data_IF_317585553073
#
_entry.id   IF_317585553073
#
_cell.length_a   1.000
_cell.length_b   1.000
_cell.length_c   1.000
_cell.angle_alpha   90.00
_cell.angle_beta   90.00
_cell.angle_gamma   90.00
#
_symmetry.space_group_name_H-M   'P 1'
#
loop_
_entity.id
_entity.type
_entity.pdbx_description
1 polymer ?
#
# COMPACT_ATOMS: atom_id res chain seq x y z
N UNK A 1 -41.50 -17.98 15.98
CA UNK A 1 -40.32 -18.98 16.30
C UNK A 1 -40.23 -19.96 15.39
N UNK A 2 -41.78 -20.07 14.32
CA UNK A 2 -41.12 -21.11 13.03
C UNK A 2 -40.32 -21.11 12.09
N UNK A 3 -39.87 -19.80 11.96
CA UNK A 3 -38.98 -19.94 11.10
C UNK A 3 -37.66 -20.44 11.45
N UNK A 4 -37.02 -20.48 12.62
CA UNK A 4 -35.74 -20.73 13.11
C UNK A 4 -35.50 -21.96 13.56
N UNK A 5 -36.73 -22.12 13.74
CA UNK A 5 -37.12 -23.93 13.56
C UNK A 5 -36.86 -24.90 12.19
N UNK A 6 -37.39 -23.70 11.16
CA UNK A 6 -37.32 -24.24 9.74
C UNK A 6 -35.29 -24.38 9.02
N UNK A 7 -34.93 -22.76 9.87
CA UNK A 7 -33.24 -22.75 8.94
C UNK A 7 -32.43 -23.64 9.86
N UNK A 8 -32.62 -24.04 11.24
CA UNK A 8 -32.01 -24.87 11.92
C UNK A 8 -32.15 -26.44 11.29
N UNK A 9 -33.32 -26.97 10.78
CA UNK A 9 -33.59 -28.12 10.30
C UNK A 9 -32.76 -28.22 8.82
N UNK A 10 -32.29 -27.07 8.04
CA UNK A 10 -32.30 -27.02 6.84
C UNK A 10 -30.70 -26.76 6.57
N UNK A 11 -30.26 -25.96 7.58
CA UNK A 11 -29.01 -25.60 7.95
C UNK A 11 -27.77 -26.19 8.88
N UNK A 12 -28.89 -26.81 9.73
CA UNK A 12 -28.05 -27.07 11.70
C UNK A 12 -27.25 -25.79 12.16
N UNK A 13 -27.79 -24.80 11.78
CA UNK A 13 -27.39 -23.73 12.32
C UNK A 13 -28.12 -22.67 12.70
N UNK A 14 -28.19 -21.54 13.59
CA UNK A 14 -29.45 -20.65 14.05
C UNK A 14 -28.79 -19.32 13.53
N UNK A 15 -27.36 -19.57 13.39
CA UNK A 15 -26.35 -18.24 13.13
C UNK A 15 -26.78 -17.34 11.87
N UNK A 16 -27.09 -16.55 11.36
CA UNK A 16 -27.24 -16.07 10.31
C UNK A 16 -26.03 -15.88 8.78
N UNK A 17 -26.05 -16.82 8.29
CA UNK A 17 -24.62 -16.82 7.10
C UNK A 17 -24.77 -15.46 6.53
N UNK A 18 -23.82 -15.18 6.14
CA UNK A 18 -23.47 -14.05 5.15
C UNK A 18 -23.79 -14.09 3.83
N UNK A 19 -24.62 -12.80 3.33
CA UNK A 19 -25.45 -12.87 1.67
C UNK A 19 -24.35 -12.71 0.94
N UNK A 20 -24.97 -13.49 0.32
CA UNK A 20 -23.65 -13.81 -0.94
C UNK A 20 -23.93 -12.51 -1.78
N UNK A 21 -22.88 -12.02 -1.68
CA UNK A 21 -22.12 -10.45 -2.22
C UNK A 21 -21.57 -10.46 -3.50
N UNK A 22 -21.63 -9.37 -4.40
CA UNK A 22 -21.01 -9.40 -5.60
C UNK A 22 -19.67 -9.77 -5.55
N UNK A 23 -18.64 -10.09 -6.11
CA UNK A 23 -17.33 -10.40 -6.10
C UNK A 23 -16.45 -9.40 -6.62
N UNK A 24 -15.51 -9.00 -5.78
CA UNK A 24 -15.07 -7.32 -6.03
C UNK A 24 -14.01 -7.95 -7.47
N UNK A 25 -13.88 -7.08 -8.14
CA UNK A 25 -13.07 -7.26 -9.44
C UNK A 25 -11.45 -7.61 -9.49
N UNK A 26 -10.94 -7.34 -8.11
CA UNK A 26 -9.84 -7.63 -7.36
C UNK A 26 -10.02 -8.33 -6.21
N UNK A 27 -10.92 -9.95 -6.41
CA UNK A 27 -11.14 -11.04 -4.91
C UNK A 27 -9.58 -12.32 -5.31
N UNK A 28 -9.42 -12.34 -4.30
CA UNK A 28 -8.72 -14.47 -4.82
C UNK A 28 -9.63 -14.80 -4.08
N UNK A 29 -10.46 -15.57 -5.27
CA UNK A 29 -11.35 -16.63 -4.83
C UNK A 29 -10.24 -17.52 -5.46
N UNK A 30 -10.41 -18.58 -5.45
CA UNK A 30 -9.81 -20.41 -5.46
C UNK A 30 -10.77 -21.17 -6.23
N UNK A 31 -12.27 -20.71 -6.14
CA UNK A 31 -13.45 -21.59 -6.61
C UNK A 31 -13.54 -21.45 -8.27
N UNK A 32 -13.05 -21.47 -9.34
CA UNK A 32 -13.42 -22.04 -10.27
C UNK A 32 -14.26 -21.42 -10.90
N UNK A 33 -14.70 -20.06 -10.66
CA UNK A 33 -15.26 -18.89 -11.91
C UNK A 33 -14.67 -17.45 -11.25
N UNK A 34 -14.25 -17.38 -12.81
CA UNK A 34 -13.29 -15.94 -13.13
C UNK A 34 -12.20 -15.82 -12.30
N UNK A 35 -11.07 -16.76 -13.31
CA UNK A 35 -9.72 -16.64 -13.77
C UNK A 35 -9.63 -14.92 -14.17
N UNK A 36 -10.34 -13.97 -14.00
CA UNK A 36 -9.57 -12.91 -14.74
C UNK A 36 -9.04 -11.79 -13.48
N UNK A 37 -9.98 -11.73 -12.63
CA UNK A 37 -9.37 -11.16 -11.47
C UNK A 37 -7.97 -11.31 -10.87
N UNK A 38 -7.87 -12.76 -10.47
CA UNK A 38 -6.46 -13.26 -9.82
C UNK A 38 -5.37 -12.38 -10.94
N UNK A 39 -5.52 -12.79 -12.72
CA UNK A 39 -4.75 -12.56 -13.24
C UNK A 39 -4.13 -10.77 -12.99
N UNK A 40 -5.00 -9.46 -13.20
CA UNK A 40 -4.78 -8.51 -13.13
C UNK A 40 -4.27 -8.50 -11.63
N UNK A 41 -4.77 -8.91 -10.27
CA UNK A 41 -3.88 -8.73 -9.24
C UNK A 41 -2.69 -9.47 -9.63
N UNK A 42 -2.28 -10.21 -10.15
CA UNK A 42 -0.36 -11.07 -9.98
C UNK A 42 -0.12 -10.00 -10.98
N UNK A 43 -0.55 -9.51 -12.14
CA UNK A 43 0.31 -8.37 -12.85
C UNK A 43 0.73 -7.31 -12.20
N UNK A 44 -0.40 -6.80 -11.47
CA UNK A 44 -0.20 -5.15 -10.49
C UNK A 44 0.63 -5.95 -9.32
N UNK A 45 0.86 -7.05 -8.85
CA UNK A 45 1.95 -7.23 -7.97
C UNK A 45 3.59 -6.91 -8.86
N UNK A 46 3.47 -7.81 -9.75
CA UNK A 46 4.71 -7.55 -11.02
C UNK A 46 5.29 -6.46 -11.23
N UNK A 47 4.24 -5.70 -11.32
CA UNK A 47 4.85 -4.04 -11.90
C UNK A 47 5.35 -3.53 -10.82
N UNK A 48 4.64 -3.41 -9.29
CA UNK A 48 4.75 -3.02 -8.13
C UNK A 48 6.45 -2.90 -7.63
N UNK A 49 6.38 -4.77 -8.06
CA UNK A 49 7.46 -5.05 -7.65
C UNK A 49 8.55 -5.13 -8.30
N UNK A 50 8.22 -4.60 -9.23
CA UNK A 50 9.68 -4.04 -10.23
C UNK A 50 10.20 -2.80 -10.03
N UNK A 51 8.82 -1.87 -9.83
CA UNK A 51 9.18 -0.42 -9.62
C UNK A 51 8.18 0.19 -8.61
N UNK A 52 8.45 0.07 -7.40
CA UNK A 52 7.31 0.86 -6.03
C UNK A 52 7.18 1.82 -6.51
N UNK A 53 7.73 2.90 -7.26
CA UNK A 53 7.80 4.21 -7.53
C UNK A 53 6.23 4.06 -8.61
N UNK A 54 5.80 3.47 -8.95
CA UNK A 54 4.47 3.42 -10.22
C UNK A 54 3.92 4.20 -9.67
N UNK A 55 2.70 5.12 -10.78
CA UNK A 55 1.98 6.01 -10.49
C UNK A 55 0.48 5.23 -10.37
N UNK A 56 -0.55 5.63 -9.69
CA UNK A 56 -1.92 4.80 -10.30
C UNK A 56 -1.95 4.79 -11.84
N UNK A 57 -2.23 6.04 -12.56
CA UNK A 57 -2.39 6.08 -13.94
C UNK A 57 -1.19 5.36 -15.13
N UNK A 58 -0.01 4.56 -14.24
CA UNK A 58 0.77 3.62 -15.32
C UNK A 58 0.11 2.54 -14.60
N UNK A 59 -0.28 2.36 -13.61
CA UNK A 59 -0.88 0.67 -13.33
C UNK A 59 -2.61 0.41 -13.41
N UNK A 60 -3.04 1.96 -14.17
CA UNK A 60 -4.47 1.72 -14.87
C UNK A 60 -3.81 1.12 -16.46
N UNK A 61 -3.13 2.02 -16.92
CA UNK A 61 -2.59 2.02 -18.18
C UNK A 61 -2.24 0.18 -18.26
N UNK A 62 -1.63 -0.12 -17.73
CA UNK A 62 -1.12 -1.84 -17.54
C UNK A 62 -2.14 -2.67 -17.40
N UNK A 63 -3.09 -2.41 -16.28
CA UNK A 63 -4.74 -3.14 -16.84
C UNK A 63 -5.47 -3.28 -17.97
N UNK A 64 -5.43 -2.11 -18.71
CA UNK A 64 -5.83 -1.81 -20.00
C UNK A 64 -5.73 -2.61 -20.77
N UNK A 65 -4.18 -2.73 -21.20
CA UNK A 65 -2.94 -3.37 -22.13
C UNK A 65 -3.47 -4.99 -22.14
N UNK A 66 -3.64 -5.37 -20.35
CA UNK A 66 -4.07 -6.90 -20.21
C UNK A 66 -5.36 -6.95 -20.77
N UNK A 67 -6.28 -6.79 -20.76
CA UNK A 67 -7.78 -6.74 -21.26
C UNK A 67 -8.88 -6.97 -20.09
N UNK A 68 -8.21 -5.92 -19.24
CA UNK A 68 -9.26 -5.88 -17.80
C UNK A 68 -9.22 -4.37 -17.34
N UNK A 69 -9.96 -3.55 -17.93
CA UNK A 69 -9.85 -1.99 -17.76
C UNK A 69 -10.16 -1.80 -16.25
N UNK A 70 -9.09 -1.67 -15.12
CA UNK A 70 -9.84 -1.17 -13.98
C UNK A 70 -9.95 0.29 -13.70
N UNK A 71 -10.97 0.52 -12.90
CA UNK A 71 -10.80 1.90 -12.46
C UNK A 71 -9.89 2.51 -11.48
N UNK A 72 -9.75 3.35 -11.59
CA UNK A 72 -8.08 4.06 -10.47
C UNK A 72 -8.88 3.82 -8.60
N UNK A 73 -10.02 3.86 -8.69
CA UNK A 73 -10.74 3.53 -7.38
C UNK A 73 -10.73 2.39 -6.87
N UNK A 74 -10.65 1.61 -7.75
CA UNK A 74 -10.35 -0.02 -7.67
C UNK A 74 -8.79 -0.55 -7.82
N UNK A 75 -8.02 0.11 -8.04
CA UNK A 75 -6.30 0.00 -7.69
C UNK A 75 -5.95 0.75 -6.52
N UNK A 76 -6.57 2.11 -6.40
CA UNK A 76 -6.72 2.59 -5.18
C UNK A 76 -6.98 1.90 -4.11
N UNK A 77 -8.02 0.94 -3.94
CA UNK A 77 -8.62 -0.12 -3.12
C UNK A 77 -7.46 -0.99 -3.13
N UNK A 78 -6.32 -1.77 -3.15
CA UNK A 78 -5.64 -3.04 -3.61
C UNK A 78 -4.69 -2.42 -2.21
N UNK A 79 -4.99 -1.57 -1.54
CA UNK A 79 -4.51 -1.80 -0.37
C UNK A 79 -5.33 -2.88 0.54
N UNK A 80 -6.59 -3.62 -0.23
CA UNK A 80 -6.94 -4.91 0.75
C UNK A 80 -5.78 -6.42 0.48
N UNK A 81 -5.02 -6.00 -0.70
CA UNK A 81 -4.08 -6.58 -1.01
C UNK A 81 -2.72 -6.52 -0.71
N UNK A 82 -2.52 -5.81 0.61
CA UNK A 82 -1.31 -5.46 1.26
C UNK A 82 -0.42 -3.76 0.24
N UNK A 83 -0.74 -3.73 -0.77
CA UNK A 83 -0.35 -2.65 -1.80
C UNK A 83 -0.72 -1.29 -1.01
N UNK A 84 0.33 -0.07 -0.88
CA UNK A 84 0.35 1.13 -0.16
C UNK A 84 0.92 2.15 -0.63
N UNK A 85 0.69 2.89 -1.16
CA UNK A 85 1.29 4.54 -1.37
C UNK A 85 1.88 4.98 -0.35
N UNK A 86 3.24 4.72 -0.28
CA UNK A 86 4.27 5.45 0.80
C UNK A 86 5.41 6.44 0.41
N UNK A 87 5.44 7.16 0.68
CA UNK A 87 6.92 8.39 0.68
C UNK A 87 7.92 7.40 1.27
N UNK A 88 9.06 7.25 -0.02
CA UNK A 88 10.31 6.49 0.63
C UNK A 88 11.32 7.29 1.69
N UNK A 89 11.59 7.14 3.19
CA UNK A 89 12.57 7.67 3.49
C UNK A 89 13.57 8.21 3.23
N UNK A 90 13.77 9.51 3.40
CA UNK A 90 15.42 10.41 3.32
C UNK A 90 16.52 9.38 3.81
N UNK A 91 17.41 9.26 2.72
CA UNK A 91 18.78 8.85 3.46
C UNK A 91 19.54 8.89 2.84
N UNK A 92 20.64 9.38 3.89
CA UNK A 92 22.14 9.67 3.03
C UNK A 92 22.56 8.57 1.92
N UNK A 93 23.57 8.84 1.05
CA UNK A 93 24.04 7.87 -0.05
C UNK A 93 24.93 7.24 0.66
N UNK A 94 25.31 5.89 0.32
CA UNK A 94 26.81 4.99 1.22
C UNK A 94 26.89 4.08 0.00
N UNK A 95 28.21 4.20 0.08
CA UNK A 95 28.99 3.89 -0.69
C UNK A 95 29.42 2.22 -0.30
N UNK A 96 30.07 1.66 -0.91
CA UNK A 96 29.98 -0.30 -0.79
C UNK A 96 31.04 0.01 0.47
N UNK A 97 32.20 1.17 0.28
CA UNK A 97 33.36 1.19 1.17
C UNK A 97 32.64 1.38 2.71
N UNK A 98 31.35 2.51 2.69
CA UNK A 98 30.92 2.71 4.12
C UNK A 98 29.91 1.84 4.73
N UNK A 99 29.30 0.89 3.48
CA UNK A 99 28.41 -0.25 3.86
C UNK A 99 29.28 -1.16 4.84
N UNK A 100 30.23 -1.61 4.36
CA UNK A 100 31.41 -2.95 5.23
C UNK A 100 31.58 -2.22 6.16
N UNK A 101 32.59 -1.06 6.62
CA UNK A 101 32.81 -0.60 7.60
C UNK A 101 31.95 -0.50 8.46
N UNK A 102 30.59 -0.30 7.85
CA UNK A 102 29.36 -0.12 9.58
C UNK A 102 28.75 -1.64 10.14
N UNK A 103 29.35 -2.44 8.99
CA UNK A 103 28.96 -3.99 9.35
C UNK A 103 30.26 -4.60 10.18
N UNK A 104 31.42 -4.20 10.39
CA UNK A 104 32.27 -4.67 10.98
C UNK A 104 32.47 -4.09 12.25
N UNK A 105 32.10 -2.85 12.69
CA UNK A 105 32.17 -2.21 13.83
C UNK A 105 31.78 -2.95 15.01
N UNK A 106 32.57 -3.68 15.68
CA UNK A 106 32.06 -4.27 16.82
C UNK A 106 32.19 -3.64 17.89
N UNK A 107 30.99 -4.40 18.89
CA UNK A 107 30.41 -3.76 19.85
C UNK A 107 30.83 -3.53 20.92
N UNK A 108 32.01 -4.26 21.35
CA UNK A 108 32.48 -4.61 22.60
C UNK A 108 33.54 -3.96 23.34
N UNK A 109 33.33 -2.13 23.31
CA UNK A 109 33.76 -1.05 24.18
C UNK A 109 32.71 -0.15 24.70
N UNK A 110 31.55 -0.46 23.43
CA UNK A 110 30.26 0.93 24.06
C UNK A 110 30.02 1.57 24.92
N UNK A 111 30.28 0.54 26.18
CA UNK A 111 30.05 1.05 27.55
C UNK A 111 31.33 2.22 28.35
N UNK A 112 32.47 2.68 27.62
CA UNK A 112 32.97 3.37 28.12
C UNK A 112 33.44 5.12 27.10
N UNK A 113 32.62 4.71 25.73
CA UNK A 113 32.90 5.75 24.80
C UNK A 113 31.94 7.04 25.38
N UNK A 114 32.52 7.98 25.43
CA UNK A 114 31.74 9.32 25.45
C UNK A 114 31.22 9.84 23.86
N UNK A 115 30.20 9.96 23.88
CA UNK A 115 30.07 10.59 22.20
C UNK A 115 30.02 12.02 22.20
N UNK A 116 30.28 12.77 21.10
CA UNK A 116 30.26 14.15 20.83
C UNK A 116 29.62 14.60 19.84
N UNK A 117 28.68 14.84 18.79
CA UNK A 117 28.99 15.47 17.69
C UNK A 117 28.36 17.03 17.27
N UNK A 118 28.46 17.53 16.16
CA UNK A 118 28.40 19.43 16.08
C UNK A 118 27.13 19.30 14.73
N UNK A 119 26.13 20.14 15.37
CA UNK A 119 24.65 20.42 14.98
C UNK A 119 25.12 22.05 15.08
N UNK A 120 24.63 22.39 13.75
CA UNK A 120 24.49 23.64 13.62
C UNK A 120 23.22 24.00 13.93
N UNK A 121 23.01 25.30 14.79
CA UNK A 121 21.87 25.61 15.20
C UNK A 121 21.55 27.19 14.39
N UNK A 122 20.82 27.16 13.42
CA UNK A 122 20.23 28.46 12.68
C UNK A 122 19.06 28.88 13.51
N UNK A 123 19.32 30.34 13.38
CA UNK A 123 18.28 31.31 14.52
C UNK A 123 16.56 31.70 13.40
N UNK A 124 16.39 31.01 12.45
CA UNK A 124 15.40 31.33 11.70
C UNK A 124 14.77 30.24 11.03
N UNK A 125 14.64 28.94 11.69
CA UNK A 125 13.88 27.76 10.94
C UNK A 125 12.09 27.56 11.12
N UNK A 126 11.41 28.59 10.56
CA UNK A 126 10.19 28.07 10.14
C UNK A 126 9.84 27.06 9.75
N UNK A 127 8.81 26.30 10.74
CA UNK A 127 8.41 24.81 10.22
C UNK A 127 7.16 25.52 8.92
N UNK A 128 7.28 25.46 7.90
CA UNK A 128 6.49 25.45 7.15
C UNK A 128 6.84 24.55 5.97
N UNK A 129 7.11 23.44 5.96
CA UNK A 129 6.70 22.71 5.07
C UNK A 129 6.63 20.95 5.18
N UNK A 130 5.28 21.22 6.28
CA UNK A 130 4.75 19.90 6.49
C UNK A 130 2.89 20.02 6.03
N UNK A 131 2.76 20.32 4.70
CA UNK A 131 1.89 19.23 3.90
C UNK A 131 0.81 20.30 4.23
N UNK A 132 0.29 21.82 3.77
CA UNK A 132 -0.94 22.37 3.24
C UNK A 132 -1.05 22.78 1.91
N UNK A 133 -1.05 22.22 0.50
CA UNK A 133 -1.57 22.59 -0.30
C UNK A 133 -2.97 22.25 -0.38
N UNK A 134 -3.01 23.47 0.67
CA UNK A 134 -5.30 23.35 0.39
C UNK A 134 -5.47 24.20 -0.68
N UNK A 135 -5.65 23.31 -2.01
CA UNK A 135 -7.13 24.27 -2.76
C UNK A 135 -6.81 25.42 -3.64
N UNK A 136 -5.99 25.87 -4.02
CA UNK A 136 -6.04 26.79 -4.82
C UNK A 136 -7.82 26.70 -6.31
N UNK A 137 -8.75 27.23 -5.78
CA UNK A 137 -9.15 28.07 -6.32
C UNK A 137 -9.86 27.66 -7.13
N UNK A 138 -11.13 27.43 -7.15
CA UNK A 138 -12.34 27.38 -8.08
C UNK A 138 -12.11 28.93 -8.33
N UNK A 139 -11.98 29.19 -9.74
CA UNK A 139 -12.36 30.24 -10.60
C UNK A 139 -13.37 29.90 -11.84
N UNK A 140 -14.54 30.43 -11.02
CA UNK A 140 -15.82 30.54 -12.36
C UNK A 140 -15.58 31.79 -12.84
N UNK A 141 -15.34 31.61 -14.13
CA UNK A 141 -15.92 32.94 -14.82
C UNK A 141 -16.60 32.43 -16.32
N UNK A 142 -17.55 33.11 -16.73
CA UNK A 142 -19.34 33.51 -17.28
C UNK A 142 -19.45 32.21 -18.22
#
# INVERSE_FOLDING_TARGET
MASIILKWKKFGTIKTLPRADRPAKLTNRQSGEKQSSNRVRRALFRVVTKNPMVTLTELQSSSVEMGEPSRRTTISAAHQLGLYGRVSRWKALLSKRHMTARLDDSQNMRNKILWSDETKIEEWETTQDRGKDERSKVQRDP
#
